data_IF_040695239532
#
_entry.id   IF_040695239532
#
_cell.length_a   1.000
_cell.length_b   1.000
_cell.length_c   1.000
_cell.angle_alpha   90.00
_cell.angle_beta   90.00
_cell.angle_gamma   90.00
#
_symmetry.space_group_name_H-M   'P 1'
#
loop_
_entity.id
_entity.type
_entity.pdbx_description
1 polymer ?
#
# COMPACT_ATOMS: atom_id res chain seq x y z
N UNK A 1 -12.90 -7.11 -21.55
CA UNK A 1 -12.21 -6.42 -21.66
C UNK A 1 -10.61 -7.42 -22.03
N UNK A 2 -10.67 -8.70 -22.19
CA UNK A 2 -9.85 -9.94 -22.86
C UNK A 2 -9.77 -9.90 -24.73
N UNK A 3 -11.27 -9.57 -24.99
CA UNK A 3 -12.06 -9.50 -26.44
C UNK A 3 -11.29 -8.69 -27.38
N UNK A 4 -11.20 -7.29 -26.28
CA UNK A 4 -10.48 -6.33 -27.00
C UNK A 4 -9.57 -6.11 -27.23
N UNK A 5 -8.48 -6.91 -26.70
CA UNK A 5 -6.72 -6.99 -26.87
C UNK A 5 -6.56 -7.70 -28.07
N UNK A 6 -7.28 -9.24 -28.27
CA UNK A 6 -7.09 -9.78 -29.34
C UNK A 6 -7.75 -9.43 -30.64
N UNK A 7 -8.87 -8.77 -30.57
CA UNK A 7 -9.08 -8.15 -31.66
C UNK A 7 -7.94 -6.71 -32.08
N UNK A 8 -6.99 -6.03 -31.62
CA UNK A 8 -6.34 -5.03 -31.80
C UNK A 8 -4.81 -5.89 -31.99
N UNK A 9 -4.93 -6.78 -31.69
CA UNK A 9 -3.90 -7.69 -32.21
C UNK A 9 -3.96 -8.30 -33.45
N UNK A 10 -5.34 -8.75 -33.84
CA UNK A 10 -5.32 -9.37 -35.35
C UNK A 10 -5.63 -7.99 -36.24
N UNK A 11 -6.00 -6.52 -35.48
CA UNK A 11 -6.15 -5.84 -36.87
C UNK A 11 -4.45 -5.05 -37.34
N UNK A 12 -3.80 -5.38 -36.05
CA UNK A 12 -2.01 -5.32 -36.34
C UNK A 12 -1.52 -5.96 -37.12
N UNK A 13 -1.91 -7.17 -36.81
CA UNK A 13 -1.62 -7.91 -37.85
C UNK A 13 -2.16 -8.25 -39.30
N UNK A 14 -3.34 -7.74 -39.65
CA UNK A 14 -3.58 -8.03 -40.65
C UNK A 14 -3.33 -6.92 -41.55
N UNK A 15 -3.24 -5.93 -40.96
CA UNK A 15 -2.51 -4.30 -41.29
C UNK A 15 -0.98 -4.56 -41.94
N UNK A 16 -0.16 -5.26 -40.57
CA UNK A 16 1.13 -5.48 -41.41
C UNK A 16 1.37 -6.69 -42.24
N UNK A 17 0.43 -7.42 -42.33
CA UNK A 17 0.26 -8.54 -43.61
C UNK A 17 0.53 -7.90 -44.79
N UNK A 18 -0.91 -6.79 -44.96
CA UNK A 18 -0.79 -5.95 -46.23
C UNK A 18 -0.08 -4.55 -46.67
N UNK A 19 0.48 -4.29 -45.70
CA UNK A 19 2.18 -3.49 -45.41
C UNK A 19 2.80 -4.25 -45.92
N UNK A 20 2.95 -5.43 -45.96
CA UNK A 20 4.45 -6.51 -46.38
C UNK A 20 4.19 -6.63 -47.58
N UNK A 21 3.24 -6.15 -48.43
CA UNK A 21 3.13 -7.08 -49.73
C UNK A 21 3.79 -5.70 -50.34
N UNK A 22 3.61 -4.14 -50.50
CA UNK A 22 4.44 -3.38 -50.83
C UNK A 22 5.87 -2.83 -50.98
N UNK A 23 6.08 -3.52 -49.41
CA UNK A 23 7.25 -2.92 -48.82
C UNK A 23 8.17 -4.30 -48.00
N UNK A 24 8.77 -4.91 -49.09
CA UNK A 24 9.25 -5.90 -48.60
C UNK A 24 10.96 -6.02 -47.61
N UNK A 25 11.42 -5.07 -47.61
CA UNK A 25 12.60 -4.81 -46.95
C UNK A 25 12.27 -3.37 -45.66
N UNK A 26 11.63 -2.56 -46.01
CA UNK A 26 11.39 -1.40 -45.04
C UNK A 26 10.51 -1.57 -43.83
N UNK A 27 9.30 -1.91 -44.39
CA UNK A 27 7.95 -2.40 -43.60
C UNK A 27 8.31 -3.13 -42.67
N UNK A 28 9.30 -4.55 -42.41
CA UNK A 28 8.97 -5.27 -41.24
C UNK A 28 10.22 -5.01 -40.46
N UNK A 29 11.24 -3.98 -40.58
CA UNK A 29 12.02 -3.19 -39.81
C UNK A 29 10.86 -2.00 -38.82
N UNK A 30 10.13 -1.72 -39.29
CA UNK A 30 9.32 -0.42 -39.22
C UNK A 30 8.04 -1.37 -38.22
N UNK A 31 7.89 -2.55 -38.44
CA UNK A 31 6.41 -3.11 -37.72
C UNK A 31 7.44 -3.80 -36.73
N UNK A 32 8.55 -4.02 -36.44
CA UNK A 32 9.21 -4.97 -35.74
C UNK A 32 9.52 -3.82 -34.43
N UNK A 33 10.14 -2.71 -34.87
CA UNK A 33 10.35 -1.14 -33.79
C UNK A 33 9.00 -0.87 -33.31
N UNK A 34 8.10 -0.33 -34.32
CA UNK A 34 6.82 0.00 -33.64
C UNK A 34 6.16 -0.72 -32.73
N UNK A 35 6.10 -2.34 -33.23
CA UNK A 35 5.50 -3.32 -32.60
C UNK A 35 5.76 -3.82 -31.21
N UNK A 36 7.33 -3.85 -31.46
CA UNK A 36 8.19 -3.86 -29.98
C UNK A 36 8.24 -2.98 -29.14
N UNK A 37 8.23 -1.50 -30.05
CA UNK A 37 7.86 -0.76 -29.02
C UNK A 37 6.68 -0.24 -28.37
N UNK A 38 5.38 -0.70 -28.88
CA UNK A 38 3.86 -0.92 -28.52
C UNK A 38 3.55 -1.61 -27.39
N UNK A 39 4.45 -3.12 -27.87
CA UNK A 39 4.19 -4.29 -26.61
C UNK A 39 4.68 -4.02 -25.59
N UNK A 40 6.32 -3.46 -25.90
CA UNK A 40 6.71 -2.36 -24.44
C UNK A 40 6.26 -1.33 -23.85
N UNK A 41 5.90 -0.93 -24.06
CA UNK A 41 5.12 0.31 -23.33
C UNK A 41 3.34 -0.43 -22.88
N UNK A 42 2.98 -1.17 -23.61
CA UNK A 42 1.29 -1.78 -23.09
C UNK A 42 1.92 -2.78 -21.62
N UNK A 43 3.67 -3.34 -22.07
CA UNK A 43 3.86 -4.27 -20.38
C UNK A 43 4.23 -3.40 -19.74
N UNK A 44 4.91 -2.35 -20.19
CA UNK A 44 5.03 -0.86 -18.33
C UNK A 44 4.13 -0.38 -18.39
N UNK A 45 3.28 -0.03 -19.24
CA UNK A 45 2.18 0.41 -18.58
C UNK A 45 1.47 -0.15 -18.13
N UNK A 46 0.76 -2.11 -17.98
CA UNK A 46 0.37 -2.84 -17.37
C UNK A 46 1.09 -3.29 -16.02
N UNK A 47 2.43 -3.00 -16.05
CA UNK A 47 2.54 -2.95 -14.97
C UNK A 47 2.80 -2.25 -13.94
N UNK A 48 3.13 -1.05 -14.21
CA UNK A 48 2.60 0.61 -13.54
C UNK A 48 0.88 0.03 -13.00
N UNK A 49 0.14 -0.07 -13.58
CA UNK A 49 -1.48 -0.09 -13.41
C UNK A 49 -1.12 -0.93 -12.60
N UNK A 50 -0.99 -2.12 -12.66
CA UNK A 50 -0.92 -3.82 -11.58
C UNK A 50 0.18 -3.31 -10.18
N UNK A 51 1.08 -2.81 -10.78
CA UNK A 51 1.54 -2.47 -9.11
C UNK A 51 0.96 -0.82 -8.37
N UNK A 52 0.39 -0.69 -8.97
CA UNK A 52 -0.49 0.90 -8.16
C UNK A 52 -2.17 0.07 -8.30
N UNK A 53 -2.81 -0.38 -8.93
CA UNK A 53 -3.80 -0.45 -9.04
C UNK A 53 -4.93 -1.59 -8.68
N UNK A 54 -3.89 -2.63 -8.22
CA UNK A 54 -4.29 -4.42 -7.28
C UNK A 54 -4.46 -3.84 -6.06
N UNK A 55 -3.23 -3.42 -6.12
CA UNK A 55 -3.39 -2.56 -4.59
C UNK A 55 -4.48 -2.23 -3.71
N UNK A 56 -5.14 -1.04 -4.52
CA UNK A 56 -6.04 -0.34 -4.31
C UNK A 56 -7.81 -0.44 -4.37
N UNK A 57 -7.91 -1.88 -4.78
CA UNK A 57 -8.91 -2.74 -4.62
C UNK A 57 -9.78 -2.95 -3.71
N UNK A 58 -8.67 -3.51 -2.28
CA UNK A 58 -9.06 -3.80 -1.27
C UNK A 58 -9.53 -2.98 0.05
N UNK A 59 -8.31 -2.04 0.14
CA UNK A 59 -7.92 -1.23 1.23
C UNK A 59 -8.64 0.25 0.87
N UNK A 60 -10.06 0.73 1.59
CA UNK A 60 -10.50 1.90 1.68
C UNK A 60 -9.86 2.98 2.85
N UNK A 61 -8.45 2.59 2.73
CA UNK A 61 -7.85 4.04 3.38
C UNK A 61 -6.46 3.19 3.81
N UNK A 62 -5.29 4.10 3.93
CA UNK A 62 -4.14 3.57 4.14
C UNK A 62 -3.65 4.46 5.68
N UNK A 63 -2.99 3.39 6.43
CA UNK A 63 -2.02 3.84 7.65
C UNK A 63 -0.71 4.40 7.64
N UNK A 64 -0.06 5.23 7.74
CA UNK A 64 1.35 5.35 7.29
C UNK A 64 1.91 5.47 9.01
N UNK A 65 3.25 4.47 8.67
CA UNK A 65 3.77 3.95 10.05
C UNK A 65 5.20 4.81 10.02
N UNK A 66 5.86 4.94 11.22
CA UNK A 66 7.24 5.50 11.35
C UNK A 66 8.18 3.89 10.89
N UNK A 67 9.20 3.81 10.64
CA UNK A 67 9.87 2.46 10.52
C UNK A 67 9.77 1.17 11.21
N UNK A 68 10.15 1.55 12.64
CA UNK A 68 10.12 1.17 14.12
C UNK A 68 8.63 0.29 14.22
N UNK A 69 7.92 1.29 13.91
CA UNK A 69 6.36 0.60 14.53
C UNK A 69 5.84 -0.43 13.77
N UNK A 70 6.23 0.07 12.00
CA UNK A 70 5.49 -0.96 11.28
C UNK A 70 5.94 -2.01 11.06
N UNK A 71 7.72 -2.07 11.65
CA UNK A 71 8.21 -3.72 12.27
C UNK A 71 7.70 -4.21 13.10
N UNK A 72 7.10 -3.38 14.58
CA UNK A 72 6.57 -4.11 15.68
C UNK A 72 5.04 -4.56 15.35
N UNK A 73 4.23 -4.08 13.77
CA UNK A 73 3.31 -4.34 13.29
C UNK A 73 3.46 -6.09 12.43
N UNK A 74 4.48 -5.65 11.91
CA UNK A 74 4.91 -6.50 10.91
C UNK A 74 5.24 -8.30 11.60
N UNK A 75 6.09 -7.84 12.62
CA UNK A 75 6.59 -8.71 13.77
C UNK A 75 5.35 -9.52 14.00
N UNK A 76 4.24 -9.15 14.15
CA UNK A 76 3.16 -9.19 15.17
C UNK A 76 3.15 -9.07 17.01
N UNK A 77 4.64 -8.33 17.51
CA UNK A 77 4.37 -7.43 18.55
C UNK A 77 3.58 -6.60 18.77
N UNK A 78 2.84 -6.08 17.90
CA UNK A 78 1.70 -4.88 18.34
C UNK A 78 0.36 -5.23 17.48
N UNK A 79 -0.38 -5.14 18.44
CA UNK A 79 -1.94 -5.06 17.82
C UNK A 79 -2.32 -3.55 17.44
N UNK A 80 -1.68 -2.62 18.51
CA UNK A 80 -2.72 -1.79 18.65
C UNK A 80 -1.36 -0.41 18.32
N UNK A 81 -2.04 0.21 17.59
CA UNK A 81 -1.02 1.72 16.55
C UNK A 81 -1.20 2.99 17.74
N UNK A 82 -0.81 3.78 17.96
CA UNK A 82 -1.36 5.11 18.88
C UNK A 82 -0.41 5.95 17.69
N UNK A 83 -1.85 6.92 17.00
CA UNK A 83 -1.16 7.37 16.11
C UNK A 83 -1.93 9.26 16.32
N UNK A 84 -0.89 10.52 16.14
CA UNK A 84 -1.05 11.52 15.95
C UNK A 84 -2.93 12.18 15.35
N UNK A 85 -3.23 12.75 16.17
CA UNK A 85 -4.74 13.19 16.12
C UNK A 85 -4.34 14.08 14.23
N UNK A 86 -5.62 13.68 13.55
CA UNK A 86 -5.38 14.49 12.21
C UNK A 86 -5.03 13.42 11.28
N UNK A 87 -4.81 12.50 11.41
CA UNK A 87 -4.61 11.16 10.66
C UNK A 87 -5.93 11.06 10.08
N UNK A 88 -5.69 10.74 8.96
CA UNK A 88 -7.54 10.05 8.38
C UNK A 88 -7.24 9.10 9.11
N UNK A 89 -8.91 8.46 9.52
CA UNK A 89 -8.93 7.22 10.12
C UNK A 89 -10.10 6.75 9.42
N UNK A 90 -10.14 5.94 8.61
CA UNK A 90 -11.35 5.10 7.95
C UNK A 90 -12.02 4.44 9.05
N UNK A 91 -13.17 4.35 8.52
CA UNK A 91 -14.26 3.62 9.44
C UNK A 91 -14.00 1.93 10.11
N UNK A 92 -13.79 1.75 11.03
CA UNK A 92 -14.26 0.25 11.68
C UNK A 92 -14.29 -0.68 10.70
N UNK A 93 -13.88 -1.43 10.99
CA UNK A 93 -14.13 -2.83 10.39
C UNK A 93 -13.73 -2.89 8.94
N UNK A 94 -13.10 -1.57 8.45
CA UNK A 94 -12.67 -1.31 6.93
C UNK A 94 -11.49 -2.16 6.97
N UNK A 95 -10.76 -2.43 5.33
CA UNK A 95 -9.11 -3.05 5.45
C UNK A 95 -8.67 -2.00 4.96
N UNK A 96 -7.36 -1.88 6.25
CA UNK A 96 -6.49 -0.19 5.49
C UNK A 96 -5.32 -0.95 5.38
N UNK A 97 -4.44 -0.50 4.11
CA UNK A 97 -3.08 -0.37 3.57
C UNK A 97 -2.19 -0.05 4.70
N UNK A 98 -1.23 -1.00 5.52
CA UNK A 98 -0.45 -0.19 6.65
C UNK A 98 1.18 -0.09 5.44
N UNK A 99 1.50 1.24 6.24
CA UNK A 99 2.72 1.89 4.67
C UNK A 99 3.48 2.02 5.56
N UNK A 100 5.21 2.19 5.44
CA UNK A 100 5.82 3.08 6.06
C UNK A 100 5.73 4.39 5.57
N UNK A 101 6.65 5.36 6.15
CA UNK A 101 6.65 6.71 5.57
C UNK A 101 7.36 7.05 4.41
N UNK A 102 8.09 5.98 4.28
CA UNK A 102 8.40 5.79 2.65
C UNK A 102 7.43 5.95 1.14
N UNK A 103 6.46 5.35 1.91
CA UNK A 103 5.21 4.94 1.25
C UNK A 103 5.11 3.42 0.80
N UNK A 104 6.00 2.68 1.41
CA UNK A 104 6.10 1.07 0.74
C UNK A 104 5.05 0.53 1.97
N UNK A 105 4.05 -0.09 0.76
CA UNK A 105 3.27 -1.08 1.50
C UNK A 105 4.00 -2.12 2.28
N UNK A 106 3.76 -3.01 3.72
CA UNK A 106 4.44 -3.58 4.46
C UNK A 106 3.06 -4.69 4.87
N UNK A 107 1.88 -4.52 4.59
CA UNK A 107 0.55 -5.30 5.32
C UNK A 107 -0.40 -4.65 4.81
N UNK A 108 -1.64 -5.77 5.48
CA UNK A 108 -3.19 -5.21 5.06
C UNK A 108 -3.69 -6.04 6.40
N UNK A 109 -4.33 -4.97 7.59
CA UNK A 109 -5.38 -5.07 8.35
C UNK A 109 -6.59 -4.66 8.05
N UNK A 110 -7.53 -5.66 9.12
CA UNK A 110 -8.96 -4.84 9.79
C UNK A 110 -8.59 -3.90 10.91
N UNK A 111 -9.58 -2.84 10.70
CA UNK A 111 -9.07 -1.64 11.66
C UNK A 111 -10.50 -2.04 12.33
N UNK A 112 -10.38 -3.02 13.63
CA UNK A 112 -11.30 -3.81 14.52
C UNK A 112 -11.86 -2.52 15.44
N UNK A 113 -10.81 -1.47 16.11
CA UNK A 113 -11.66 -0.26 16.58
C UNK A 113 -10.71 0.92 16.27
N UNK A 114 -11.26 1.88 17.17
CA UNK A 114 -10.65 3.24 16.30
C UNK A 114 -11.13 4.58 17.94
N UNK A 115 -10.42 4.49 18.58
CA UNK A 115 -11.11 5.78 19.64
C UNK A 115 -9.87 6.55 20.17
N UNK A 116 -10.32 7.95 20.06
CA UNK A 116 -9.40 8.70 20.91
C UNK A 116 -9.05 9.00 22.31
N UNK A 117 -8.03 8.81 22.69
CA UNK A 117 -7.80 9.07 24.33
C UNK A 117 -6.36 10.11 24.48
N UNK A 118 -6.30 10.69 25.96
CA UNK A 118 -4.79 11.60 26.38
C UNK A 118 -3.82 10.42 26.16
N UNK A 119 -2.68 10.89 25.80
CA UNK A 119 -1.11 10.11 25.87
C UNK A 119 -1.07 9.52 26.87
N UNK A 120 -1.35 10.38 28.38
CA UNK A 120 -1.30 10.31 29.64
C UNK A 120 -2.01 9.08 30.37
N UNK A 121 -3.04 9.10 29.73
CA UNK A 121 -3.95 8.15 30.01
C UNK A 121 -3.93 6.85 29.34
N UNK A 122 -2.77 6.35 28.48
CA UNK A 122 -2.79 4.97 28.28
C UNK A 122 -2.69 4.42 29.20
N UNK A 123 -3.10 3.10 29.36
CA UNK A 123 -2.99 1.82 30.58
C UNK A 123 -1.97 1.12 29.88
N UNK A 124 -1.70 0.21 31.10
CA UNK A 124 -0.52 -0.89 30.47
C UNK A 124 -0.62 -1.73 29.54
N UNK A 125 -1.93 -2.12 29.73
CA UNK A 125 -2.47 -3.55 28.47
C UNK A 125 -2.77 -2.85 27.08
N UNK A 126 -2.62 -1.25 26.84
CA UNK A 126 -2.42 -0.89 25.41
C UNK A 126 -1.34 -0.34 25.18
N UNK A 127 -0.40 0.25 26.00
CA UNK A 127 1.22 -0.06 25.93
C UNK A 127 1.93 -1.37 25.15
N UNK A 128 1.21 -2.49 26.38
CA UNK A 128 1.53 -3.85 25.81
C UNK A 128 1.42 -3.85 24.41
N UNK A 129 0.18 -3.97 24.33
CA UNK A 129 -0.68 -3.88 22.17
C UNK A 129 0.14 -3.25 21.73
N UNK A 130 0.66 -1.92 22.27
CA UNK A 130 1.35 -1.51 20.89
C UNK A 130 2.93 -1.60 21.12
N UNK A 131 3.30 -3.02 21.91
CA UNK A 131 4.48 -3.38 21.58
C UNK A 131 5.46 -3.16 22.06
N UNK A 132 5.30 -2.02 23.04
CA UNK A 132 6.57 -1.78 23.92
C UNK A 132 5.98 -2.57 25.61
N UNK A 133 7.77 -2.92 26.02
CA UNK A 133 7.06 -3.47 27.27
C UNK A 133 6.81 -2.34 28.76
N UNK A 134 7.19 -1.22 28.84
CA UNK A 134 6.76 -0.52 29.66
C UNK A 134 6.14 0.81 29.29
N UNK A 135 5.50 2.05 29.85
CA UNK A 135 4.87 2.90 29.70
C UNK A 135 6.27 4.27 28.98
N UNK A 136 7.04 4.09 29.71
CA UNK A 136 8.61 4.73 30.05
C UNK A 136 9.55 4.46 28.46
N UNK A 137 9.23 3.17 27.93
CA UNK A 137 9.74 2.63 26.61
C UNK A 137 9.47 3.25 25.71
N UNK A 138 7.87 3.47 25.58
CA UNK A 138 7.03 3.88 24.88
C UNK A 138 7.13 5.21 24.77
N UNK A 139 7.51 6.15 26.42
CA UNK A 139 7.42 7.85 26.10
C UNK A 139 8.84 8.21 25.21
N UNK A 140 10.12 7.34 25.68
CA UNK A 140 11.13 7.29 24.81
C UNK A 140 11.38 7.52 23.19
N UNK A 141 10.62 6.06 22.82
CA UNK A 141 10.42 6.26 21.83
C UNK A 141 9.30 7.52 20.72
N UNK A 142 8.25 7.63 22.09
CA UNK A 142 7.38 9.08 20.91
C UNK A 142 8.55 10.72 21.50
N UNK A 143 9.49 10.81 22.46
CA UNK A 143 10.00 11.63 22.26
C UNK A 143 11.08 11.99 21.44
N UNK A 144 11.89 10.41 20.92
CA UNK A 144 12.60 10.81 19.54
C UNK A 144 11.85 11.32 18.41
N UNK A 145 10.38 11.70 18.11
CA UNK A 145 9.75 12.22 17.34
C UNK A 145 8.69 13.29 17.64
N UNK A 146 9.17 13.80 18.90
CA UNK A 146 7.76 14.82 19.67
C UNK A 146 8.29 15.07 20.99
N UNK A 147 7.94 16.23 21.56
CA UNK A 147 7.47 16.16 22.43
C UNK A 147 6.11 15.42 23.22
N UNK A 148 6.78 14.68 24.73
CA UNK A 148 5.49 13.76 25.24
C UNK A 148 4.94 14.74 26.08
N UNK A 149 3.61 15.34 25.49
CA UNK A 149 2.70 16.09 26.40
C UNK A 149 1.69 14.96 26.88
N UNK A 150 1.38 14.74 28.16
CA UNK A 150 0.39 14.00 28.85
C UNK A 150 -0.92 14.05 28.38
N UNK A 151 -1.16 15.38 28.12
CA UNK A 151 -2.24 16.00 27.33
C UNK A 151 -2.74 15.73 26.31
N UNK A 152 -1.93 15.37 25.29
CA UNK A 152 -2.04 15.17 23.65
C UNK A 152 -2.81 13.80 23.59
N UNK A 153 -3.86 14.73 22.81
CA UNK A 153 -5.21 13.32 22.34
C UNK A 153 -4.55 12.81 20.97
N UNK A 154 -4.39 11.59 21.28
CA UNK A 154 -4.13 10.22 20.51
C UNK A 154 -4.98 9.35 19.67
N UNK A 155 -4.89 8.96 18.78
CA UNK A 155 -6.19 8.19 17.82
C UNK A 155 -5.01 6.78 18.10
N UNK A 156 -5.97 6.02 18.83
CA UNK A 156 -5.57 4.46 19.37
C UNK A 156 -6.12 3.74 18.55
N UNK A 157 -5.64 3.29 17.44
CA UNK A 157 -6.35 2.31 16.64
C UNK A 157 -5.87 0.52 16.91
N UNK A 158 -7.14 -0.39 16.89
CA UNK A 158 -6.36 -1.69 16.86
C UNK A 158 -6.59 -2.32 15.80
N UNK A 159 -5.80 -3.19 15.16
CA UNK A 159 -5.04 -3.64 13.74
C UNK A 159 -5.38 -5.34 14.10
N UNK A 160 -6.10 -5.89 13.40
CA UNK A 160 -6.74 -7.09 13.16
C UNK A 160 -5.22 -7.54 12.18
N UNK A 161 -4.49 -8.16 11.73
CA UNK A 161 -3.97 -8.76 10.62
C UNK A 161 -4.71 -10.01 9.73
N UNK A 162 -4.64 -9.61 8.47
CA UNK A 162 -5.52 -10.08 7.45
C UNK A 162 -4.57 -11.91 7.09
N UNK A 163 -5.07 -12.70 7.74
CA UNK A 163 -4.96 -14.00 6.87
C UNK A 163 -4.47 -13.80 5.50
N UNK A 164 -2.76 -14.29 5.22
CA UNK A 164 -2.85 -13.98 3.53
C UNK A 164 -1.94 -12.85 3.43
N UNK A 165 -2.08 -11.77 4.13
CA UNK A 165 -1.31 -10.48 4.10
C UNK A 165 0.23 -9.98 4.11
N UNK A 166 1.36 -11.34 4.29
CA UNK A 166 2.41 -10.98 4.42
C UNK A 166 3.03 -11.90 3.35
N UNK A 167 3.66 -11.33 2.49
CA UNK A 167 4.05 -11.70 1.05
C UNK A 167 5.01 -10.13 1.25
#
# INVERSE_FOLDING_TARGET
MRLGILAAIAVVLVAGFWVHREFYQFGFYLLLVVGGSLTFLVMVVARYAASGRLSRRGARGALTFPLEEGERLLQRRATLAVLPVGTSTPPVGTVVAARFETGAEFGRYRLADAYRKMLGDLDAEEVQRAGFRTLDEMRRAWQARGPWLPETVVLVARLEPLPGGAG
#
